data_IF_888341651717
#
_entry.id   IF_888341651717
#
_cell.length_a   1.000
_cell.length_b   1.000
_cell.length_c   1.000
_cell.angle_alpha   90.00
_cell.angle_beta   90.00
_cell.angle_gamma   90.00
#
_symmetry.space_group_name_H-M   'P 1'
#
loop_
_entity.id
_entity.type
_entity.pdbx_description
1 polymer ?
#
# COMPACT_ATOMS: atom_id res chain seq x y z
N UNK A 1 -2.04 16.47 -13.89
CA UNK A 1 -3.51 15.55 -13.47
C UNK A 1 -4.14 17.08 -12.64
N UNK A 2 -5.29 17.91 -13.33
CA UNK A 2 -5.83 18.77 -12.80
C UNK A 2 -7.18 17.87 -11.55
N UNK A 3 -7.02 17.81 -10.41
CA UNK A 3 -7.85 17.84 -9.79
C UNK A 3 -9.41 18.20 -9.67
N UNK A 4 -10.12 17.84 -9.96
CA UNK A 4 -11.47 18.52 -9.83
C UNK A 4 -11.66 19.55 -9.08
N UNK A 5 -12.24 21.20 -9.22
CA UNK A 5 -12.31 21.90 -7.89
C UNK A 5 -13.26 20.95 -6.61
N UNK A 6 -13.96 20.51 -6.75
CA UNK A 6 -14.76 19.90 -5.80
C UNK A 6 -14.01 19.10 -4.55
N UNK A 7 -13.01 17.84 -5.24
CA UNK A 7 -12.00 17.16 -4.72
C UNK A 7 -11.05 18.16 -3.71
N UNK A 8 -10.73 19.25 -4.69
CA UNK A 8 -9.91 20.57 -3.61
C UNK A 8 -10.51 20.96 -2.49
N UNK A 9 -11.43 21.28 -2.56
CA UNK A 9 -12.73 21.72 -1.47
C UNK A 9 -12.99 20.80 -0.33
N UNK A 10 -13.02 18.91 -0.90
CA UNK A 10 -12.68 18.43 0.79
C UNK A 10 -11.21 18.20 1.21
N UNK A 11 -10.45 17.96 0.03
CA UNK A 11 -9.44 17.88 1.07
C UNK A 11 -9.02 19.24 1.51
N UNK A 12 -9.52 20.58 1.28
CA UNK A 12 -8.87 21.57 2.09
C UNK A 12 -9.80 21.50 3.64
N UNK A 13 -11.26 21.15 3.39
CA UNK A 13 -11.81 21.05 4.47
C UNK A 13 -11.29 19.98 5.52
N UNK A 14 -11.29 18.90 5.60
CA UNK A 14 -10.52 17.71 6.41
C UNK A 14 -9.10 18.56 7.13
N UNK A 15 -8.07 18.93 5.94
CA UNK A 15 -7.07 19.53 6.84
C UNK A 15 -7.22 20.29 7.11
N UNK A 16 -8.45 21.50 7.10
CA UNK A 16 -8.80 22.21 8.02
C UNK A 16 -9.04 22.24 9.14
N UNK A 17 -10.42 21.09 9.92
CA UNK A 17 -10.81 20.77 10.99
C UNK A 17 -9.87 20.10 11.07
N UNK A 18 -8.94 19.22 10.54
CA UNK A 18 -7.97 18.14 11.16
C UNK A 18 -6.25 19.45 11.65
N UNK A 19 -5.99 20.08 10.94
CA UNK A 19 -5.15 21.14 11.74
C UNK A 19 -5.48 22.21 12.55
N UNK A 20 -6.85 22.54 12.78
CA UNK A 20 -7.45 23.57 14.15
C UNK A 20 -7.95 22.69 14.85
N UNK A 21 -8.54 21.68 14.49
CA UNK A 21 -9.33 20.89 15.57
C UNK A 21 -10.66 21.09 15.96
N UNK A 22 -11.25 21.43 16.72
CA UNK A 22 -12.56 21.41 17.14
C UNK A 22 -13.28 23.03 16.25
N UNK A 23 -14.04 23.04 15.68
CA UNK A 23 -14.34 24.41 14.49
C UNK A 23 -15.83 24.29 14.35
N UNK A 24 -16.40 26.00 14.53
CA UNK A 24 -17.54 26.24 14.68
C UNK A 24 -17.82 26.70 12.98
N UNK A 25 -19.00 26.40 12.45
CA UNK A 25 -19.32 26.49 10.53
C UNK A 25 -18.73 27.90 10.72
N UNK A 26 -19.33 28.82 11.44
CA UNK A 26 -18.81 30.22 11.16
C UNK A 26 -16.95 30.34 11.01
N UNK A 27 -16.29 30.20 12.14
CA UNK A 27 -14.51 30.15 11.86
C UNK A 27 -14.46 29.05 10.36
N UNK A 28 -15.04 27.97 10.28
CA UNK A 28 -14.74 27.42 8.69
C UNK A 28 -14.76 28.27 7.95
N UNK A 29 -16.13 29.16 7.91
CA UNK A 29 -16.64 29.90 6.42
C UNK A 29 -15.65 30.89 6.46
N UNK A 30 -15.20 31.51 7.78
CA UNK A 30 -14.19 32.64 7.35
C UNK A 30 -12.85 32.57 6.70
N UNK A 31 -12.52 31.19 7.08
CA UNK A 31 -10.98 30.36 6.62
C UNK A 31 -11.73 30.09 4.98
N UNK A 32 -12.97 29.61 4.83
CA UNK A 32 -13.11 28.90 2.88
C UNK A 32 -13.48 30.42 2.47
N UNK A 33 -13.91 31.69 2.73
CA UNK A 33 -13.44 32.69 1.89
C UNK A 33 -12.22 33.22 1.66
N UNK A 34 -11.25 32.77 2.31
CA UNK A 34 -9.23 33.16 1.96
C UNK A 34 -9.04 31.88 0.84
N UNK A 35 -9.75 31.28 0.55
CA UNK A 35 -9.47 29.85 -0.48
C UNK A 35 -9.79 30.80 -2.05
N UNK A 36 -9.51 30.34 -3.36
CA UNK A 36 -9.22 30.90 -4.26
C UNK A 36 -10.61 29.74 -4.85
N UNK A 37 -11.12 29.12 -4.43
CA UNK A 37 -12.25 27.77 -4.59
C UNK A 37 -13.17 28.50 -4.24
N UNK A 38 -13.07 29.49 -3.08
CA UNK A 38 -14.56 30.05 -2.78
C UNK A 38 -15.38 31.47 -3.58
N UNK A 39 -14.17 32.10 -4.47
CA UNK A 39 -14.69 33.23 -4.93
C UNK A 39 -14.63 34.20 -4.18
N UNK A 40 -14.57 34.36 -2.96
CA UNK A 40 -14.60 35.22 -1.78
C UNK A 40 -15.87 34.80 -1.03
N UNK A 41 -17.01 33.84 -1.59
CA UNK A 41 -18.28 33.30 -1.51
C UNK A 41 -18.35 32.85 0.30
N UNK A 42 -19.17 32.96 1.34
CA UNK A 42 -19.40 32.08 2.28
C UNK A 42 -19.70 30.59 1.97
N UNK A 43 -19.34 29.69 2.70
CA UNK A 43 -19.20 28.27 2.88
C UNK A 43 -20.91 28.17 3.48
N UNK A 44 -21.97 27.80 2.97
CA UNK A 44 -23.49 28.05 3.44
C UNK A 44 -23.74 26.30 3.95
N UNK A 45 -24.22 26.28 5.29
CA UNK A 45 -24.76 25.35 5.84
C UNK A 45 -25.04 23.93 5.03
N UNK A 46 -25.65 24.11 3.80
CA UNK A 46 -26.25 23.50 2.74
C UNK A 46 -24.98 22.64 2.26
N UNK A 47 -24.02 23.63 1.79
CA UNK A 47 -22.67 23.06 1.33
C UNK A 47 -22.12 22.13 1.83
N UNK A 48 -21.76 22.88 2.82
CA UNK A 48 -21.04 22.41 4.03
C UNK A 48 -21.78 20.95 4.36
N UNK A 49 -23.14 20.89 4.98
CA UNK A 49 -23.59 19.19 4.84
C UNK A 49 -23.05 18.27 3.67
N UNK A 50 -23.82 18.84 2.40
CA UNK A 50 -23.17 17.84 1.02
C UNK A 50 -22.01 17.48 1.15
N UNK A 51 -20.92 18.55 1.60
CA UNK A 51 -19.45 17.77 1.63
C UNK A 51 -19.21 16.87 2.72
N UNK A 52 -19.50 17.18 4.04
CA UNK A 52 -19.44 16.12 5.02
C UNK A 52 -19.83 14.42 4.37
N UNK A 53 -21.34 14.53 4.03
CA UNK A 53 -21.66 13.13 3.10
C UNK A 53 -21.09 12.76 1.99
N UNK A 54 -20.28 13.66 1.26
CA UNK A 54 -19.33 13.17 -0.18
C UNK A 54 -18.27 12.72 0.33
N UNK A 55 -17.82 13.36 1.74
CA UNK A 55 -16.15 13.47 2.35
C UNK A 55 -15.98 11.75 3.47
N UNK A 56 -17.47 11.83 3.91
CA UNK A 56 -17.90 10.48 4.39
C UNK A 56 -17.68 8.97 3.60
N UNK A 57 -18.84 9.24 2.29
CA UNK A 57 -18.73 8.14 0.97
C UNK A 57 -17.43 8.36 0.58
N UNK A 58 -16.26 8.95 0.09
CA UNK A 58 -15.31 8.67 -0.39
C UNK A 58 -13.71 8.73 -0.07
N UNK A 59 -13.61 8.93 1.30
CA UNK A 59 -12.56 9.23 2.45
C UNK A 59 -12.79 8.24 3.20
N UNK A 60 -14.09 8.21 3.83
CA UNK A 60 -14.21 7.50 4.86
C UNK A 60 -14.28 8.39 6.35
N UNK A 61 -14.08 9.37 5.95
CA UNK A 61 -13.70 10.48 7.39
C UNK A 61 -15.49 11.03 7.59
N UNK A 62 -15.61 10.64 9.19
CA UNK A 62 -16.79 11.28 9.66
C UNK A 62 -16.77 12.94 10.10
N UNK A 63 -16.71 13.99 10.25
CA UNK A 63 -17.12 14.89 10.43
C UNK A 63 -18.73 14.92 11.59
N UNK A 64 -18.28 15.01 12.91
CA UNK A 64 -19.25 15.14 13.85
C UNK A 64 -19.72 16.61 14.29
N UNK A 65 -20.26 16.67 14.81
CA UNK A 65 -20.90 18.13 15.28
C UNK A 65 -21.07 18.11 16.60
N UNK A 66 -20.61 18.82 17.79
CA UNK A 66 -20.95 18.69 19.18
C UNK A 66 -21.51 19.82 19.44
N UNK A 67 -22.94 19.30 19.37
CA UNK A 67 -23.82 20.49 19.78
C UNK A 67 -23.66 21.01 21.44
N UNK A 68 -23.06 20.37 22.24
CA UNK A 68 -22.90 20.39 23.68
C UNK A 68 -21.57 21.60 23.89
N UNK A 69 -20.72 21.83 22.76
CA UNK A 69 -19.75 22.38 22.81
C UNK A 69 -19.75 23.38 21.84
N UNK A 70 -20.91 24.17 21.76
CA UNK A 70 -21.13 25.44 21.08
C UNK A 70 -21.64 24.97 19.18
N UNK A 71 -21.88 23.71 19.03
CA UNK A 71 -21.96 23.46 17.38
C UNK A 71 -20.72 23.39 17.08
N UNK A 72 -19.42 22.60 17.69
CA UNK A 72 -17.82 22.68 16.68
C UNK A 72 -18.11 21.39 15.94
N UNK A 73 -17.92 21.23 15.08
CA UNK A 73 -17.19 20.71 14.06
C UNK A 73 -15.87 19.62 14.63
N UNK A 74 -15.71 18.77 14.15
CA UNK A 74 -14.66 17.93 14.63
C UNK A 74 -14.60 16.28 13.68
N UNK A 75 -13.07 15.86 13.29
CA UNK A 75 -12.99 14.51 12.76
C UNK A 75 -12.69 13.79 13.94
N UNK A 76 -14.12 12.24 14.07
CA UNK A 76 -14.16 11.64 14.99
C UNK A 76 -13.60 10.05 15.08
N UNK A 77 -13.43 9.99 13.65
CA UNK A 77 -12.37 8.60 13.57
C UNK A 77 -11.00 9.06 12.79
N UNK A 78 -9.84 10.35 13.12
CA UNK A 78 -9.00 10.35 12.85
C UNK A 78 -7.62 9.37 12.58
N UNK A 79 -8.62 7.97 13.17
CA UNK A 79 -7.25 7.04 12.74
C UNK A 79 -7.58 6.64 11.18
N UNK A 80 -8.68 6.98 10.39
CA UNK A 80 -8.57 6.48 9.18
C UNK A 80 -7.57 7.18 8.48
N UNK A 81 -7.12 8.59 8.99
CA UNK A 81 -6.68 9.54 7.88
C UNK A 81 -4.80 9.12 8.54
N UNK A 82 -4.72 7.55 9.65
CA UNK A 82 -3.81 7.11 9.43
C UNK A 82 -3.09 6.20 9.68
N UNK A 83 -4.36 5.42 8.99
CA UNK A 83 -4.43 3.81 8.76
C UNK A 83 -4.24 3.52 7.08
N UNK A 84 -3.57 2.64 6.99
CA UNK A 84 -3.11 1.74 5.23
C UNK A 84 -4.08 1.38 4.52
N UNK A 85 -4.86 2.32 4.58
CA UNK A 85 -6.42 2.34 3.31
C UNK A 85 -6.18 3.17 2.32
N UNK A 86 -7.12 2.18 1.12
CA UNK A 86 -7.16 2.88 0.20
C UNK A 86 -7.61 4.68 0.23
N UNK A 87 -8.35 4.86 0.80
CA UNK A 87 -8.72 5.95 1.51
C UNK A 87 -7.80 7.18 1.88
N UNK A 88 -7.26 6.63 2.91
CA UNK A 88 -5.95 7.13 3.57
C UNK A 88 -5.29 7.50 2.34
N UNK A 89 -4.57 6.46 1.20
CA UNK A 89 -3.52 6.50 0.12
C UNK A 89 -4.38 7.30 -1.03
N UNK A 90 -5.67 8.20 -1.05
CA UNK A 90 -5.96 8.64 -1.80
C UNK A 90 -6.11 9.75 -1.29
N UNK A 91 -6.57 10.03 -0.15
CA UNK A 91 -6.23 11.56 0.33
C UNK A 91 -5.14 11.96 0.31
N UNK A 92 -4.10 11.44 0.70
CA UNK A 92 -2.61 11.36 0.92
C UNK A 92 -2.25 11.81 -0.44
N UNK A 93 -2.86 11.33 -1.65
CA UNK A 93 -2.03 11.41 -2.86
C UNK A 93 -3.03 12.54 -3.52
N UNK A 94 -4.04 12.86 -3.09
CA UNK A 94 -4.90 14.39 -3.93
C UNK A 94 -4.27 15.41 -3.00
N UNK A 95 -4.06 15.20 -1.72
CA UNK A 95 -3.67 16.32 -0.90
C UNK A 95 -2.31 16.61 -1.30
N UNK A 96 -1.52 15.88 -1.44
CA UNK A 96 -0.13 16.36 -2.15
C UNK A 96 -0.19 17.03 -3.67
N UNK A 97 -1.03 16.59 -4.56
CA UNK A 97 -1.58 16.75 -5.75
C UNK A 97 -2.09 18.33 -5.44
N UNK A 98 -2.99 18.37 -4.55
CA UNK A 98 -3.50 19.31 -4.15
C UNK A 98 -2.15 20.70 -4.24
N UNK A 99 -1.65 20.85 -3.45
CA UNK A 99 -0.46 21.66 -3.08
C UNK A 99 0.33 22.07 -3.87
N UNK A 100 0.61 20.68 -4.87
CA UNK A 100 1.26 20.77 -6.44
C UNK A 100 0.46 21.45 -7.40
N UNK A 101 -1.13 22.06 -7.52
CA UNK A 101 -1.80 22.25 -8.02
C UNK A 101 -1.69 24.47 -7.84
N UNK A 102 -1.32 23.99 -6.64
CA UNK A 102 -1.72 25.66 -6.23
C UNK A 102 -0.49 26.50 -6.59
N UNK A 103 0.60 25.87 -7.02
CA UNK A 103 1.80 26.09 -6.88
C UNK A 103 2.29 26.17 -8.58
N UNK A 104 1.74 26.93 -9.51
CA UNK A 104 1.90 27.07 -10.58
C UNK A 104 3.28 27.96 -11.12
N UNK A 105 4.93 26.79 -11.37
CA UNK A 105 5.65 27.85 -11.29
C UNK A 105 6.81 27.08 -10.70
N UNK A 106 6.34 26.07 -9.65
CA UNK A 106 7.48 24.99 -9.43
C UNK A 106 7.51 23.86 -9.65
N UNK A 107 6.75 23.45 -10.22
CA UNK A 107 6.63 22.19 -11.35
C UNK A 107 8.03 21.60 -11.78
N UNK A 108 8.55 22.28 -12.04
CA UNK A 108 10.07 21.65 -12.74
C UNK A 108 11.04 21.85 -11.41
N UNK A 109 10.61 21.80 -10.50
CA UNK A 109 11.37 21.82 -9.09
C UNK A 109 10.80 20.56 -8.31
N UNK A 110 9.99 20.10 -8.33
CA UNK A 110 9.59 19.19 -7.56
C UNK A 110 9.20 17.43 -8.50
N UNK A 111 10.34 16.69 -7.80
CA UNK A 111 10.80 15.76 -8.95
C UNK A 111 9.95 14.21 -8.53
N UNK A 112 8.80 14.02 -8.76
CA UNK A 112 8.24 13.01 -8.29
C UNK A 112 8.68 11.30 -9.30
N UNK A 113 8.31 10.39 -8.06
CA UNK A 113 8.74 8.73 -8.54
C UNK A 113 7.98 8.16 -9.37
N UNK A 114 8.09 7.95 -10.92
CA UNK A 114 6.87 7.38 -11.90
C UNK A 114 6.75 5.73 -11.02
N UNK A 115 5.15 5.94 -10.89
CA UNK A 115 5.10 4.78 -10.80
C UNK A 115 4.49 4.01 -12.36
N UNK A 116 5.15 2.76 -12.75
CA UNK A 116 4.95 1.81 -14.10
C UNK A 116 3.32 1.94 -13.61
N UNK A 117 2.89 2.02 -14.94
CA UNK A 117 1.27 2.44 -14.98
C UNK A 117 0.82 0.81 -15.44
N UNK A 118 0.13 0.07 -14.76
CA UNK A 118 -0.68 -0.95 -15.53
C UNK A 118 -1.72 -0.43 -15.26
N UNK A 119 -2.50 0.26 -15.92
CA UNK A 119 -3.62 1.05 -16.25
C UNK A 119 -4.65 0.48 -16.45
N UNK A 120 -4.24 -0.07 -18.03
CA UNK A 120 -5.71 -0.56 -18.71
C UNK A 120 -5.55 -2.02 -18.09
N UNK A 121 -4.69 -3.10 -17.84
CA UNK A 121 -4.89 -4.01 -17.20
C UNK A 121 -5.60 -4.17 -15.46
N UNK A 122 -5.17 -3.47 -15.19
CA UNK A 122 -5.58 -2.97 -13.80
C UNK A 122 -7.05 -3.03 -13.90
N UNK A 123 -7.92 -1.54 -15.01
CA UNK A 123 -8.95 -1.17 -14.67
C UNK A 123 -9.84 -3.03 -15.09
N UNK A 124 -9.66 -3.70 -16.27
CA UNK A 124 -10.12 -4.90 -16.65
C UNK A 124 -10.29 -5.65 -15.62
N UNK A 125 -9.59 -5.78 -14.52
CA UNK A 125 -8.99 -6.65 -13.50
C UNK A 125 -9.90 -6.26 -12.22
N UNK A 126 -10.01 -4.84 -12.29
CA UNK A 126 -11.57 -4.45 -11.28
C UNK A 126 -12.60 -4.51 -11.47
N UNK A 127 -12.68 -4.27 -12.97
CA UNK A 127 -14.53 -4.82 -13.71
C UNK A 127 -14.29 -6.39 -13.20
N UNK A 128 -13.25 -7.24 -13.22
CA UNK A 128 -13.83 -8.58 -12.90
C UNK A 128 -14.23 -9.03 -11.60
N UNK A 129 -13.54 -8.77 -10.90
CA UNK A 129 -13.48 -8.60 -9.31
C UNK A 129 -14.93 -8.22 -9.12
N UNK A 130 -14.91 -6.94 -9.27
CA UNK A 130 -16.65 -6.65 -9.20
C UNK A 130 -17.58 -7.40 -9.45
N UNK A 131 -17.45 -7.88 -10.95
CA UNK A 131 -18.69 -8.89 -11.54
C UNK A 131 -18.09 -10.34 -11.10
N UNK A 132 -17.52 -10.78 -10.28
CA UNK A 132 -16.96 -11.83 -10.12
C UNK A 132 -16.37 -12.77 -10.73
N UNK A 133 -15.96 -12.60 -12.41
CA UNK A 133 -15.94 -13.07 -13.45
C UNK A 133 -14.32 -13.12 -13.48
N UNK A 134 -13.96 -15.01 -13.77
CA UNK A 134 -12.68 -15.16 -14.60
C UNK A 134 -12.05 -14.64 -15.32
N UNK A 135 -10.93 -14.62 -15.67
CA UNK A 135 -9.52 -13.71 -16.99
C UNK A 135 -9.09 -14.88 -17.42
N UNK A 136 -8.99 -14.91 -18.53
CA UNK A 136 -8.09 -15.28 -19.15
C UNK A 136 -6.77 -14.39 -19.61
N UNK A 137 -5.25 -15.08 -19.12
CA UNK A 137 -4.54 -14.12 -19.48
C UNK A 137 -3.18 -14.83 -20.35
N UNK A 138 -2.32 -13.99 -21.26
CA UNK A 138 -1.17 -14.55 -21.54
C UNK A 138 0.01 -14.18 -20.45
N UNK A 139 0.39 -14.50 -20.10
CA UNK A 139 1.66 -14.23 -19.17
C UNK A 139 3.05 -14.49 -19.42
N UNK A 140 4.11 -13.72 -19.53
CA UNK A 140 5.80 -13.71 -19.60
C UNK A 140 5.97 -13.92 -18.53
N UNK A 141 6.80 -15.33 -18.26
CA UNK A 141 7.53 -15.69 -17.01
C UNK A 141 9.09 -15.38 -17.56
N UNK A 142 10.19 -14.82 -16.49
CA UNK A 142 11.66 -14.19 -16.68
C UNK A 142 12.09 -15.68 -17.21
N UNK A 143 11.89 -16.51 -16.71
CA UNK A 143 12.43 -18.03 -17.00
C UNK A 143 12.39 -18.45 -17.60
N UNK A 144 11.46 -18.05 -19.14
CA UNK A 144 10.77 -18.82 -19.87
C UNK A 144 10.75 -17.39 -21.13
N UNK A 145 11.07 -18.37 -23.08
CA UNK A 145 10.84 -17.83 -23.84
C UNK A 145 9.56 -17.42 -24.34
N UNK A 146 8.37 -18.11 -24.05
CA UNK A 146 7.13 -18.21 -23.98
C UNK A 146 6.51 -18.05 -23.36
N UNK A 147 5.48 -17.43 -23.69
CA UNK A 147 4.12 -16.83 -22.68
C UNK A 147 2.92 -18.11 -22.66
N UNK A 148 2.91 -18.02 -21.28
CA UNK A 148 1.85 -18.98 -20.98
C UNK A 148 0.50 -18.41 -20.76
N UNK A 149 -0.56 -18.92 -21.09
CA UNK A 149 -1.84 -18.70 -20.96
C UNK A 149 -2.46 -19.50 -19.07
N UNK A 150 -3.28 -18.91 -19.00
CA UNK A 150 -3.93 -18.93 -17.62
C UNK A 150 -5.30 -18.31 -17.21
N UNK A 151 -6.12 -19.24 -16.79
CA UNK A 151 -7.68 -18.79 -16.18
C UNK A 151 -7.59 -18.88 -14.86
N UNK A 152 -7.77 -17.71 -14.34
CA UNK A 152 -7.47 -17.22 -13.34
C UNK A 152 -9.32 -16.46 -12.27
N UNK A 153 -8.94 -16.64 -11.27
CA UNK A 153 -9.80 -15.63 -10.62
C UNK A 153 -9.01 -14.96 -9.36
N UNK A 154 -9.51 -13.72 -9.94
CA UNK A 154 -8.71 -12.52 -9.27
C UNK A 154 -9.47 -12.55 -7.90
N UNK A 155 -8.31 -12.43 -6.63
CA UNK A 155 -8.92 -12.37 -5.48
C UNK A 155 -8.60 -10.92 -4.70
N UNK A 156 -7.17 -10.32 -5.01
CA UNK A 156 -7.22 -8.80 -4.36
C UNK A 156 -5.84 -8.71 -5.55
N UNK A 157 -5.36 -6.93 -5.33
CA UNK A 157 -4.74 -6.16 -5.75
C UNK A 157 -3.90 -5.65 -5.07
N UNK A 158 -2.36 -5.61 -5.07
CA UNK A 158 -1.64 -5.07 -4.27
C UNK A 158 -0.76 -4.26 -4.83
N UNK A 159 -0.39 -2.72 -4.58
CA UNK A 159 0.42 -2.10 -4.36
C UNK A 159 2.26 -2.64 -3.94
N UNK A 160 3.15 -2.78 -4.50
CA UNK A 160 4.21 -2.99 -3.93
C UNK A 160 5.40 -2.60 -4.72
N UNK A 161 6.55 -1.68 -3.96
CA UNK A 161 7.67 -1.27 -4.83
C UNK A 161 7.58 -1.06 -6.45
N UNK A 162 6.27 -0.36 -5.78
CA UNK A 162 5.91 0.81 -7.87
C UNK A 162 5.41 -0.15 -8.61
N UNK A 163 5.16 -1.50 -8.38
CA UNK A 163 4.47 -2.39 -9.25
C UNK A 163 3.28 -2.77 -8.62
N UNK A 164 2.30 -3.10 -9.14
CA UNK A 164 0.88 -3.66 -9.37
C UNK A 164 0.93 -5.53 -9.42
N UNK A 165 -0.05 -5.79 -8.14
CA UNK A 165 0.23 -7.34 -8.26
C UNK A 165 -1.35 -7.92 -7.73
N UNK A 166 -1.43 -9.32 -8.62
CA UNK A 166 -2.54 -9.61 -8.14
C UNK A 166 -2.46 -11.11 -7.65
N UNK A 167 -3.40 -11.18 -6.38
CA UNK A 167 -2.73 -12.43 -5.82
C UNK A 167 -4.86 -13.33 -6.45
N UNK A 168 -4.29 -14.37 -6.90
CA UNK A 168 -5.41 -14.95 -7.48
C UNK A 168 -5.60 -16.61 -7.62
N UNK A 169 -6.98 -17.21 -7.43
CA UNK A 169 -6.68 -18.97 -7.87
C UNK A 169 -6.79 -19.10 -9.15
N UNK A 170 -5.77 -20.60 -9.32
CA UNK A 170 -5.92 -20.51 -10.55
C UNK A 170 -7.34 -21.33 -11.40
N UNK A 171 -7.95 -21.24 -11.69
CA UNK A 171 -9.21 -22.21 -12.18
C UNK A 171 -9.34 -23.61 -12.64
N UNK A 172 -8.04 -23.74 -13.53
CA UNK A 172 -7.52 -24.86 -14.39
C UNK A 172 -6.59 -25.84 -13.48
N UNK A 173 -6.44 -25.68 -12.15
CA UNK A 173 -4.97 -26.72 -11.81
C UNK A 173 -5.48 -28.12 -11.49
N UNK A 174 -6.44 -28.78 -12.69
CA UNK A 174 -6.83 -30.64 -12.69
C UNK A 174 -6.40 -30.40 -13.68
N UNK A 175 -5.83 -29.39 -14.65
CA UNK A 175 -5.38 -29.88 -15.83
C UNK A 175 -3.44 -29.58 -16.55
N UNK A 176 -3.27 -29.07 -15.24
CA UNK A 176 -1.54 -29.27 -15.16
C UNK A 176 -1.25 -30.04 -14.50
N UNK A 177 -0.14 -31.04 -15.13
CA UNK A 177 0.89 -32.36 -14.59
C UNK A 177 2.08 -31.07 -14.22
N UNK A 178 1.67 -30.02 -13.11
CA UNK A 178 2.77 -29.35 -12.51
C UNK A 178 2.79 -29.71 -11.27
N UNK A 179 3.64 -30.72 -10.76
CA UNK A 179 3.67 -31.59 -9.45
C UNK A 179 4.17 -31.27 -8.39
N UNK A 180 3.54 -29.87 -7.99
CA UNK A 180 4.13 -29.20 -6.96
C UNK A 180 2.23 -28.20 -6.64
N UNK A 181 1.35 -28.02 -7.35
CA UNK A 181 -0.05 -27.08 -6.69
C UNK A 181 -1.15 -27.51 -6.38
N UNK A 182 -0.68 -27.63 -4.80
CA UNK A 182 -2.48 -28.13 -4.45
C UNK A 182 -3.35 -27.62 -4.82
N UNK A 183 -4.75 -27.77 -5.08
CA UNK A 183 -6.04 -27.55 -5.30
C UNK A 183 -6.12 -26.34 -4.29
N UNK A 184 -6.51 -25.09 -4.26
CA UNK A 184 -6.60 -23.76 -3.63
C UNK A 184 -5.93 -22.76 -3.30
N UNK A 185 -4.58 -23.07 -3.53
CA UNK A 185 -3.31 -22.45 -3.34
C UNK A 185 -3.55 -21.27 -4.01
N UNK A 186 -2.95 -19.97 -3.22
CA UNK A 186 -3.24 -18.40 -4.00
C UNK A 186 -1.70 -18.30 -4.78
N UNK A 187 -1.63 -17.64 -5.67
CA UNK A 187 -0.52 -17.46 -6.55
C UNK A 187 -0.25 -15.79 -6.34
N UNK A 188 0.82 -15.11 -6.96
CA UNK A 188 0.80 -13.85 -7.48
C UNK A 188 1.47 -13.56 -8.95
N UNK A 189 0.73 -12.49 -9.54
CA UNK A 189 1.13 -12.57 -10.72
C UNK A 189 1.14 -10.97 -10.97
N UNK A 190 2.39 -10.26 -11.35
CA UNK A 190 2.85 -8.90 -12.08
C UNK A 190 1.75 -8.34 -13.08
N UNK A 191 1.13 -7.71 -12.76
CA UNK A 191 0.52 -7.10 -14.04
C UNK A 191 1.26 -6.64 -15.40
N UNK A 192 2.60 -6.09 -14.92
CA UNK A 192 3.19 -5.56 -16.01
C UNK A 192 3.95 -6.50 -17.14
N UNK A 193 3.98 -8.16 -16.79
CA UNK A 193 3.93 -9.27 -17.13
C UNK A 193 3.44 -9.95 -18.17
N UNK A 194 2.00 -9.41 -17.55
CA UNK A 194 0.62 -9.37 -18.25
C UNK A 194 0.55 -9.39 -19.59
N UNK A 195 0.81 -9.80 -20.87
CA UNK A 195 0.35 -9.39 -22.44
C UNK A 195 -0.82 -9.01 -22.81
N UNK A 196 -1.93 -9.74 -22.64
CA UNK A 196 -3.08 -9.69 -22.97
C UNK A 196 -3.63 -10.32 -21.70
N UNK A 197 -5.19 -9.75 -21.75
CA UNK A 197 -6.14 -10.07 -20.48
C UNK A 197 -7.60 -10.48 -21.37
N UNK A 198 -8.46 -10.75 -20.87
CA UNK A 198 -9.94 -11.59 -21.26
C UNK A 198 -10.34 -11.39 -20.11
N UNK A 199 -11.74 -10.96 -20.08
CA UNK A 199 -12.76 -11.26 -18.87
C UNK A 199 -13.81 -12.66 -19.93
N UNK A 200 -13.62 -13.30 -18.81
CA UNK A 200 -14.65 -14.72 -19.19
C UNK A 200 -15.71 -14.13 -18.74
N UNK A 201 -17.19 -14.95 -19.13
CA UNK A 201 -18.17 -15.13 -19.03
C UNK A 201 -18.34 -15.73 -17.23
N UNK A 202 -17.73 -16.81 -17.29
CA UNK A 202 -17.39 -17.66 -15.75
C UNK A 202 -17.50 -16.83 -15.00
N UNK A 203 -18.14 -17.11 -13.60
CA UNK A 203 -18.18 -17.29 -12.66
C UNK A 203 -17.35 -17.69 -11.54
N UNK A 204 -17.04 -17.20 -10.54
CA UNK A 204 -16.51 -17.69 -9.74
C UNK A 204 -16.89 -16.93 -7.84
N UNK A 205 -16.28 -18.32 -6.72
CA UNK A 205 -16.32 -17.84 -5.80
C UNK A 205 -15.64 -17.20 -4.86
N UNK A 206 -15.43 -16.34 -4.34
CA UNK A 206 -14.55 -16.09 -3.37
C UNK A 206 -14.43 -16.75 -2.13
N UNK A 207 -14.06 -17.51 -1.23
CA UNK A 207 -14.47 -18.31 0.07
C UNK A 207 -14.70 -16.42 1.35
N UNK A 208 -15.62 -17.16 1.71
CA UNK A 208 -16.16 -16.21 2.50
C UNK A 208 -15.36 -15.33 3.68
N UNK A 209 -14.25 -16.13 4.06
CA UNK A 209 -13.34 -16.32 4.95
C UNK A 209 -12.22 -15.27 4.69
N UNK A 210 -12.44 -14.84 3.70
CA UNK A 210 -10.94 -14.92 3.00
C UNK A 210 -10.98 -13.18 2.94
N UNK A 211 -9.38 -12.96 4.17
CA UNK A 211 -9.60 -11.34 4.74
C UNK A 211 -7.64 -11.19 3.82
N UNK A 212 -8.20 -10.17 2.57
CA UNK A 212 -6.98 -9.88 1.58
C UNK A 212 -5.62 -9.25 3.10
N UNK A 213 -6.02 -8.00 3.87
CA UNK A 213 -4.96 -7.72 5.14
C UNK A 213 -4.39 -9.00 5.70
N UNK A 214 -5.14 -9.71 6.35
CA UNK A 214 -5.04 -11.12 7.24
C UNK A 214 -3.91 -11.76 6.46
N UNK A 215 -4.43 -11.83 5.08
CA UNK A 215 -3.58 -12.88 4.31
C UNK A 215 -2.09 -12.26 3.94
N UNK A 216 -1.72 -10.94 4.22
CA UNK A 216 -0.48 -10.23 4.12
C UNK A 216 -0.11 -9.67 5.13
N UNK A 217 -0.72 -9.94 6.61
CA UNK A 217 -0.20 -9.12 7.44
C UNK A 217 0.99 -9.48 7.78
N UNK A 218 1.26 -10.78 7.80
CA UNK A 218 3.16 -11.70 8.54
C UNK A 218 3.75 -11.35 7.19
N UNK A 219 3.59 -10.68 6.13
CA UNK A 219 4.39 -10.99 4.59
C UNK A 219 5.01 -9.21 4.85
N UNK A 220 6.01 -9.58 4.50
CA UNK A 220 6.98 -8.21 4.28
C UNK A 220 7.07 -7.71 3.17
N UNK A 221 6.18 -8.50 1.98
CA UNK A 221 6.06 -7.72 0.72
C UNK A 221 4.83 -8.57 0.17
N UNK A 222 5.11 -9.27 -1.18
CA UNK A 222 4.34 -10.03 -1.86
C UNK A 222 4.88 -11.84 -1.74
N UNK A 223 5.54 -11.75 -1.04
CA UNK A 223 5.84 -13.45 -1.62
C UNK A 223 5.13 -14.20 0.00
N UNK A 224 4.04 -14.60 -0.41
CA UNK A 224 3.09 -15.43 0.54
C UNK A 224 3.97 -17.20 0.49
N UNK A 225 4.45 -17.54 0.92
CA UNK A 225 5.32 -18.90 1.16
C UNK A 225 4.32 -20.03 2.02
N UNK A 226 3.47 -20.58 1.54
CA UNK A 226 2.65 -21.39 3.10
C UNK A 226 3.54 -22.10 3.27
N UNK A 227 4.87 -22.77 3.09
CA UNK A 227 5.14 -23.26 3.99
C UNK A 227 6.63 -22.64 5.24
N UNK A 228 6.13 -21.17 5.06
CA UNK A 228 7.03 -20.79 6.11
C UNK A 228 6.30 -20.26 6.86
N UNK A 229 6.40 -20.21 7.91
CA UNK A 229 5.64 -19.58 9.26
C UNK A 229 6.11 -18.35 9.70
N UNK A 230 5.46 -17.70 10.26
CA UNK A 230 5.66 -16.23 11.23
C UNK A 230 6.85 -16.82 12.14
N UNK A 231 8.04 -16.06 12.16
CA UNK A 231 9.06 -16.34 13.20
C UNK A 231 8.94 -14.84 13.76
N UNK A 232 9.91 -14.90 14.82
CA UNK A 232 10.32 -13.97 15.60
C UNK A 232 12.10 -13.63 15.22
N UNK A 233 11.94 -12.40 14.62
CA UNK A 233 13.24 -11.54 14.45
C UNK A 233 14.02 -10.74 15.09
N UNK A 234 15.17 -10.78 15.46
CA UNK A 234 15.64 -9.93 15.58
C UNK A 234 16.82 -9.76 15.01
N UNK A 235 16.59 -7.99 14.49
CA UNK A 235 17.75 -7.45 13.72
C UNK A 235 18.65 -6.06 14.63
N UNK A 236 20.21 -6.18 14.61
CA UNK A 236 20.84 -5.49 15.45
C UNK A 236 21.09 -4.29 14.17
N UNK A 237 20.66 -3.20 14.39
CA UNK A 237 21.42 -1.46 13.73
C UNK A 237 22.24 -1.07 14.00
N UNK A 238 23.09 -0.74 13.45
CA UNK A 238 24.09 0.17 13.31
C UNK A 238 24.47 1.70 13.40
N UNK A 239 25.11 2.31 13.50
CA UNK A 239 25.20 4.27 12.88
C UNK A 239 24.42 4.60 12.94
N UNK A 240 23.70 5.05 11.94
CA UNK A 240 22.57 6.26 11.63
C UNK A 240 21.21 4.92 10.94
N UNK A 241 21.56 3.89 11.19
CA UNK A 241 20.16 3.16 10.92
C UNK A 241 19.41 2.73 11.86
N UNK A 242 19.58 2.77 12.96
CA UNK A 242 18.05 2.96 14.32
C UNK A 242 17.64 4.34 13.87
N UNK A 243 17.60 5.63 13.56
CA UNK A 243 16.98 6.15 13.15
C UNK A 243 16.16 6.13 12.12
N UNK A 244 16.84 5.49 10.77
CA UNK A 244 15.79 5.12 9.96
C UNK A 244 14.77 3.64 9.97
N UNK A 245 14.90 2.91 10.71
CA UNK A 245 13.99 2.06 10.78
C UNK A 245 13.63 2.37 12.31
N UNK A 246 13.30 3.49 12.59
CA UNK A 246 12.29 3.94 13.59
C UNK A 246 11.28 5.05 12.74
N UNK A 247 12.10 5.67 12.02
CA UNK A 247 10.98 6.77 10.98
C UNK A 247 10.12 5.80 10.17
N UNK A 248 11.14 5.04 9.45
CA UNK A 248 10.04 4.16 8.51
C UNK A 248 10.92 2.74 8.93
N UNK A 249 9.55 2.17 9.63
CA UNK A 249 9.63 0.57 10.17
C UNK A 249 9.27 -0.33 8.93
N UNK A 250 10.44 -1.34 8.49
CA UNK A 250 10.29 -2.49 8.13
C UNK A 250 8.82 -3.10 7.82
N UNK A 251 8.07 -3.53 9.23
CA UNK A 251 7.05 -4.18 9.05
C UNK A 251 6.47 -3.47 10.28
N UNK A 252 4.79 -3.30 10.51
CA UNK A 252 3.89 -2.95 11.37
C UNK A 252 4.43 -3.66 12.62
N UNK A 253 4.81 -5.14 12.64
CA UNK A 253 5.25 -5.34 14.02
C UNK A 253 6.38 -4.96 14.42
N UNK A 254 7.44 -4.43 14.32
CA UNK A 254 8.46 -3.67 14.67
C UNK A 254 8.06 -3.11 16.24
N UNK A 255 9.19 -3.58 16.88
CA UNK A 255 9.33 -3.10 17.80
C UNK A 255 10.64 -3.00 18.47
N UNK A 256 11.49 -2.11 19.01
CA UNK A 256 12.66 -1.54 19.69
C UNK A 256 12.34 -2.01 20.72
N UNK A 257 13.50 -3.22 21.29
CA UNK A 257 13.72 -4.34 22.27
C UNK A 257 15.06 -3.89 23.07
N UNK A 258 16.05 -3.13 22.57
CA UNK A 258 17.40 -2.79 23.10
C UNK A 258 17.91 -1.89 22.20
N UNK A 259 18.78 -0.80 23.50
CA UNK A 259 19.02 0.50 22.76
C UNK A 259 20.17 0.59 23.56
N UNK A 260 21.49 0.64 22.75
CA UNK A 260 22.70 1.22 23.85
C UNK A 260 23.41 2.46 22.52
N UNK A 261 24.53 3.10 22.90
CA UNK A 261 25.18 3.85 22.60
C UNK A 261 26.05 3.27 21.00
N UNK A 262 26.01 2.26 20.53
CA UNK A 262 26.78 1.41 19.73
C UNK A 262 25.76 0.73 18.25
N UNK A 263 24.32 0.16 19.20
CA UNK A 263 23.24 -0.13 18.34
C UNK A 263 22.50 -0.19 18.69
N UNK A 264 21.17 -0.31 18.01
CA UNK A 264 19.90 -1.08 18.90
C UNK A 264 19.46 -2.06 18.11
N UNK A 265 18.67 -2.93 18.95
CA UNK A 265 18.02 -4.04 18.38
C UNK A 265 16.95 -3.74 18.08
N UNK A 266 15.97 -4.82 17.20
CA UNK A 266 14.45 -4.33 16.63
C UNK A 266 13.77 -6.01 16.37
N UNK A 267 12.98 -5.99 16.97
CA UNK A 267 12.20 -7.32 17.17
C UNK A 267 11.14 -7.22 15.64
N UNK A 268 10.92 -8.36 15.10
CA UNK A 268 9.88 -8.24 14.11
C UNK A 268 9.19 -10.05 14.13
N UNK A 269 7.59 -10.02 13.57
CA UNK A 269 7.53 -11.27 13.75
C UNK A 269 6.73 -11.24 12.31
N UNK A 270 7.61 -11.87 11.25
CA UNK A 270 6.97 -11.89 10.10
C UNK A 270 7.27 -13.12 9.57
N UNK A 271 7.24 -13.51 8.26
CA UNK A 271 7.39 -14.48 7.70
C UNK A 271 8.54 -14.00 6.29
N UNK A 272 9.91 -15.08 7.10
CA UNK A 272 10.93 -14.24 6.70
C UNK A 272 11.12 -15.20 4.99
N UNK A 273 10.21 -14.29 4.15
CA UNK A 273 10.06 -14.74 2.52
C UNK A 273 11.46 -14.54 1.55
N UNK A 274 11.57 -14.63 0.51
CA UNK A 274 12.68 -14.72 -0.38
C UNK A 274 12.79 -12.41 -0.69
N UNK A 275 11.86 -11.48 -0.60
CA UNK A 275 11.62 -10.66 -0.48
C UNK A 275 12.18 -10.02 0.54
N UNK A 276 12.04 -10.36 1.71
CA UNK A 276 12.47 -9.91 2.81
C UNK A 276 14.20 -10.17 3.45
N UNK A 277 14.44 -11.34 2.80
CA UNK A 277 16.36 -12.04 2.72
C UNK A 277 16.72 -10.62 1.91
N UNK A 278 16.47 -10.55 0.48
CA UNK A 278 16.80 -9.36 -0.16
C UNK A 278 17.15 -8.27 0.31
N UNK A 279 16.10 -7.99 0.83
CA UNK A 279 15.57 -6.43 1.67
C UNK A 279 16.59 -5.94 2.68
N UNK A 280 17.14 -7.26 3.72
CA UNK A 280 17.80 -7.30 4.34
C UNK A 280 19.09 -7.36 4.31
N UNK A 281 19.54 -8.22 2.79
CA UNK A 281 21.21 -7.76 2.18
C UNK A 281 21.02 -6.15 1.33
N UNK A 282 20.03 -5.62 1.13
CA UNK A 282 20.33 -4.16 0.81
C UNK A 282 20.77 -2.84 1.90
N UNK A 283 20.51 -3.42 3.53
CA UNK A 283 20.83 -3.11 4.68
C UNK A 283 22.33 -4.10 4.98
N UNK A 284 22.26 -4.72 4.47
CA UNK A 284 24.02 -5.48 4.96
C UNK A 284 24.76 -5.19 6.15
N UNK A 285 25.29 -3.75 5.17
CA UNK A 285 26.40 -2.87 5.79
C UNK A 285 26.17 -2.10 7.11
N UNK A 286 24.98 -2.02 7.50
CA UNK A 286 24.49 -1.31 8.91
C UNK A 286 22.97 -2.03 9.68
N UNK A 287 22.81 -3.25 9.41
CA UNK A 287 22.08 -4.38 9.79
C UNK A 287 22.72 -5.96 10.23
N UNK A 288 22.86 -6.47 10.75
CA UNK A 288 23.18 -7.87 11.29
C UNK A 288 21.66 -8.74 11.91
N UNK A 289 21.43 -9.94 11.13
CA UNK A 289 20.48 -10.81 11.78
C UNK A 289 20.98 -11.29 13.04
N UNK A 290 20.12 -11.24 14.08
CA UNK A 290 21.02 -12.22 15.16
C UNK A 290 20.18 -12.82 15.43
N UNK A 291 18.32 -13.02 15.53
CA UNK A 291 17.84 -14.12 15.28
C UNK A 291 16.86 -14.60 14.16
N UNK A 292 16.45 -15.37 13.86
CA UNK A 292 16.64 -16.74 14.11
C UNK A 292 18.20 -17.09 13.38
N UNK A 293 18.69 -18.09 13.71
CA UNK A 293 20.07 -18.27 13.57
C UNK A 293 19.70 -18.55 12.05
N UNK A 294 19.04 -19.60 11.29
CA UNK A 294 18.78 -19.99 10.40
C UNK A 294 19.50 -19.14 9.17
N UNK A 295 18.35 -17.89 9.33
CA UNK A 295 18.39 -16.55 8.35
C UNK A 295 19.60 -16.28 8.93
N UNK A 296 20.28 -15.77 9.69
CA UNK A 296 21.38 -14.79 10.05
C UNK A 296 22.57 -15.91 9.40
N UNK A 297 22.45 -17.23 9.14
CA UNK A 297 23.92 -18.08 8.05
C UNK A 297 22.78 -17.75 6.93
N UNK A 298 21.73 -17.98 5.79
CA UNK A 298 21.11 -17.65 4.95
C UNK A 298 22.23 -16.38 4.11
N UNK A 299 22.07 -15.16 5.11
CA UNK A 299 22.11 -13.76 5.05
C UNK A 299 23.65 -13.82 4.81
N UNK A 300 24.45 -14.25 5.76
CA UNK A 300 25.68 -14.49 5.56
C UNK A 300 26.24 -14.99 4.47
N UNK A 301 25.61 -16.50 3.90
CA UNK A 301 25.92 -17.28 2.81
C UNK A 301 25.94 -16.15 1.48
N UNK A 302 24.73 -15.74 1.35
CA UNK A 302 24.42 -14.57 0.14
C UNK A 302 25.68 -13.34 0.40
N UNK A 303 26.03 -12.82 1.30
CA UNK A 303 26.82 -11.56 1.23
C UNK A 303 28.53 -12.48 0.93
N UNK A 304 28.88 -13.49 1.24
CA UNK A 304 29.72 -14.31 0.70
C UNK A 304 29.73 -15.03 -0.98
N UNK A 305 28.68 -15.19 -1.11
CA UNK A 305 28.73 -15.68 -2.73
C UNK A 305 28.56 -14.06 -3.54
N UNK A 306 28.09 -13.03 -3.20
CA UNK A 306 28.05 -11.87 -3.89
C UNK A 306 29.60 -11.59 -3.82
N UNK A 307 30.21 -11.47 -2.56
CA UNK A 307 32.17 -10.68 -2.70
C UNK A 307 32.61 -12.02 -3.70
N UNK A 308 32.22 -12.77 -3.64
CA UNK A 308 33.07 -13.97 -4.35
C UNK A 308 32.99 -13.99 -5.81
N UNK A 309 31.72 -13.08 -6.52
CA UNK A 309 31.37 -12.53 -7.50
C UNK A 309 32.24 -11.36 -8.38
N UNK A 310 32.86 -10.76 -7.22
CA UNK A 310 33.50 -9.59 -7.53
C UNK A 310 34.93 -9.98 -7.39
N UNK A 311 35.78 -11.44 -6.45
CA UNK A 311 36.34 -11.88 -7.40
C UNK A 311 37.46 -12.88 -8.17
N UNK A 312 35.96 -13.28 -9.26
CA UNK A 312 35.91 -13.66 -10.21
C UNK A 312 36.39 -12.15 -11.20
N UNK A 313 37.39 -13.10 -12.43
CA UNK A 313 37.87 -12.02 -13.30
C UNK A 313 37.52 -12.57 -14.75
#
# INVERSE_FOLDING_TARGET
MKIPSLFKQYIWLIETIKRNGRMTLGEISDLWRQQEESDGQELSRTTFNRHRDSILDIFGVIIECDRKDGYRYYIENEEVLKENSIQNWMFSTLSVSNILDGNVGLQDRILLESIPSGDDKLRQIIDAMRENRRIKIQYHKYTSSESKTYILEPYCLKLYNRRWYMLVRKADAHAANEVDEKAGDLFIFSLDRIETIEMLQTKYTIDKNFDAEAYFNDCFGIMVVGSLKTERIVLRAYGLEPYYLRDLPIHHSQKEIKKTEEYTDYELKLRPAEDFIEHLLSLSTWVKVMEPAWLAKEVQRRLKDALNRYKEK
#
